data_IF_962369334356
#
_entry.id   IF_962369334356
#
_cell.length_a   1.000
_cell.length_b   1.000
_cell.length_c   1.000
_cell.angle_alpha   90.00
_cell.angle_beta   90.00
_cell.angle_gamma   90.00
#
_symmetry.space_group_name_H-M   'P 1'
#
loop_
_entity.id
_entity.type
_entity.pdbx_description
1 polymer ?
#
# COMPACT_ATOMS: atom_id res chain seq x y z
N UNK A 1 -16.27 -5.84 -6.87
CA UNK A 1 -16.06 -5.76 -5.60
C UNK A 1 -16.21 -4.00 -5.85
N UNK A 2 -17.02 -3.74 -4.47
CA UNK A 2 -17.32 -2.40 -4.28
C UNK A 2 -15.98 -1.61 -3.72
N UNK A 3 -16.46 -0.21 -3.78
CA UNK A 3 -15.04 0.74 -3.11
C UNK A 3 -15.54 0.65 -1.42
N UNK A 4 -16.26 0.42 -1.07
CA UNK A 4 -16.56 0.24 0.53
C UNK A 4 -15.81 -1.22 1.06
N UNK A 5 -16.40 -2.07 0.27
CA UNK A 5 -15.82 -3.50 0.24
C UNK A 5 -14.03 -3.36 0.66
N UNK A 6 -13.55 -2.78 -0.82
CA UNK A 6 -11.67 -2.26 -0.63
C UNK A 6 -11.48 -1.73 0.72
N UNK A 7 -12.17 -0.59 0.87
CA UNK A 7 -11.70 -0.30 2.20
C UNK A 7 -11.98 -0.88 3.29
N UNK A 8 -13.12 -1.62 3.92
CA UNK A 8 -12.67 -2.27 5.25
C UNK A 8 -12.23 -3.57 4.93
N UNK A 9 -11.81 -3.83 3.69
CA UNK A 9 -10.76 -4.84 3.65
C UNK A 9 -9.37 -4.65 3.98
N UNK A 10 -8.92 -2.95 4.00
CA UNK A 10 -7.81 -2.69 4.18
C UNK A 10 -7.82 -2.16 5.68
N UNK A 11 -8.66 -1.24 6.38
CA UNK A 11 -8.85 -1.77 7.40
C UNK A 11 -8.60 -2.46 8.19
N UNK A 12 -9.04 -4.07 7.74
CA UNK A 12 -8.69 -5.35 8.53
C UNK A 12 -7.50 -5.63 8.70
N UNK A 13 -6.80 -5.55 7.15
CA UNK A 13 -5.34 -6.14 7.22
C UNK A 13 -4.73 -4.84 7.95
N UNK A 14 -4.39 -3.77 8.08
CA UNK A 14 -3.97 -3.17 8.93
C UNK A 14 -4.02 -2.93 10.19
N UNK A 15 -5.38 -3.58 10.82
CA UNK A 15 -5.25 -3.48 12.08
C UNK A 15 -4.03 -5.26 12.37
N UNK A 16 -4.81 -6.44 11.62
CA UNK A 16 -4.19 -7.77 11.51
C UNK A 16 -2.40 -7.27 11.79
N UNK A 17 -1.95 -6.12 11.19
CA UNK A 17 -0.38 -6.37 10.73
C UNK A 17 0.17 -4.73 11.59
N UNK A 18 -0.98 -4.73 12.20
CA UNK A 18 -0.45 -3.03 13.09
C UNK A 18 0.34 -2.20 12.73
N UNK A 19 -0.28 -1.68 11.35
CA UNK A 19 0.01 -0.55 10.54
C UNK A 19 -1.42 0.80 11.09
N UNK A 20 -0.70 1.82 10.68
CA UNK A 20 -1.34 3.06 10.60
C UNK A 20 -2.12 3.04 9.58
N UNK A 21 -3.49 3.20 9.54
CA UNK A 21 -4.45 3.45 8.09
C UNK A 21 -4.31 4.69 7.51
N UNK A 22 -3.12 5.74 8.33
CA UNK A 22 -2.90 6.62 7.14
C UNK A 22 -2.17 6.83 6.21
N UNK A 23 -0.91 6.01 6.64
CA UNK A 23 0.65 5.36 6.50
C UNK A 23 0.73 4.15 5.31
N UNK A 24 -0.68 3.63 5.11
CA UNK A 24 -1.54 2.32 4.32
C UNK A 24 -1.69 1.97 3.29
N UNK A 25 -1.47 1.75 1.88
CA UNK A 25 -2.72 1.70 1.21
C UNK A 25 -2.58 0.00 0.94
N UNK A 26 -3.64 -0.25 -0.08
CA UNK A 26 -3.73 -1.39 -1.07
C UNK A 26 -3.20 -1.14 -2.18
N UNK A 27 -2.76 -1.84 -3.05
CA UNK A 27 -2.59 -2.33 -4.60
C UNK A 27 -3.17 -3.82 -4.66
N UNK A 28 -3.10 -3.41 -5.99
CA UNK A 28 -4.01 -4.98 -6.91
C UNK A 28 -2.60 -5.10 -7.71
N UNK A 29 -1.99 -6.27 -7.93
CA UNK A 29 -1.01 -6.53 -9.31
C UNK A 29 -1.08 -7.97 -9.56
N UNK A 30 -0.70 -8.30 -10.67
CA UNK A 30 -0.44 -9.74 -11.21
C UNK A 30 0.71 -10.89 -10.10
N UNK A 31 -0.24 -12.06 -9.95
CA UNK A 31 0.38 -13.34 -9.11
C UNK A 31 2.04 -13.26 -8.88
N UNK A 32 2.37 -12.89 -10.01
CA UNK A 32 3.88 -13.61 -10.66
C UNK A 32 5.02 -12.45 -10.21
N UNK A 33 4.28 -11.05 -9.55
CA UNK A 33 5.06 -10.01 -9.58
C UNK A 33 5.17 -10.34 -7.63
N UNK A 34 6.78 -10.06 -8.49
CA UNK A 34 7.55 -10.26 -7.08
C UNK A 34 7.52 -9.13 -5.77
N UNK A 35 7.99 -9.32 -4.57
CA UNK A 35 7.95 -7.86 -3.33
C UNK A 35 8.51 -7.15 -4.44
N UNK A 36 9.78 -7.46 -4.09
CA UNK A 36 11.08 -6.46 -4.54
C UNK A 36 10.35 -5.25 -5.35
N UNK A 37 9.80 -5.84 -7.23
CA UNK A 37 9.10 -5.50 -8.32
C UNK A 37 8.12 -4.23 -7.82
N UNK A 38 7.53 -4.97 -6.42
CA UNK A 38 5.92 -3.93 -6.06
C UNK A 38 6.70 -2.86 -5.60
N UNK A 39 7.51 -2.75 -4.43
CA UNK A 39 8.31 -1.62 -3.90
C UNK A 39 9.00 -0.96 -4.73
N UNK A 40 9.41 -1.29 -5.64
CA UNK A 40 10.28 -0.44 -5.99
C UNK A 40 9.25 0.06 -7.28
N UNK A 41 8.40 -0.53 -8.18
CA UNK A 41 7.81 0.28 -8.50
C UNK A 41 7.03 1.31 -7.78
N UNK A 42 6.02 1.19 -6.59
CA UNK A 42 5.59 2.25 -5.77
C UNK A 42 6.54 3.18 -5.57
N UNK A 43 7.97 2.72 -4.76
CA UNK A 43 9.07 4.22 -4.77
C UNK A 43 8.70 4.56 -5.99
N UNK A 44 8.93 4.48 -7.27
CA UNK A 44 8.54 5.92 -8.00
C UNK A 44 7.65 6.50 -8.08
N UNK A 45 6.59 6.46 -7.41
CA UNK A 45 5.81 7.46 -7.29
C UNK A 45 6.15 8.39 -5.96
N UNK A 46 6.53 9.76 -6.08
CA UNK A 46 6.99 10.65 -5.22
C UNK A 46 6.46 10.55 -4.07
N UNK A 47 5.14 10.52 -4.19
CA UNK A 47 4.38 11.13 -2.56
C UNK A 47 3.95 9.78 -1.72
N UNK A 48 4.83 8.42 -2.24
CA UNK A 48 4.73 7.36 -1.21
C UNK A 48 5.91 7.56 -0.44
N UNK A 49 6.84 7.96 -1.20
CA UNK A 49 8.15 7.94 -0.83
C UNK A 49 8.81 6.30 -0.39
N UNK A 50 9.44 6.16 0.60
CA UNK A 50 9.50 4.37 1.05
C UNK A 50 8.53 3.80 1.12
N UNK A 51 8.22 2.42 0.40
CA UNK A 51 7.30 1.89 0.49
C UNK A 51 7.97 0.27 0.76
N UNK A 52 6.79 0.04 2.15
CA UNK A 52 7.40 -1.89 2.60
C UNK A 52 6.08 -2.03 2.45
N UNK A 53 6.15 -3.87 1.56
CA UNK A 53 4.83 -4.75 1.34
C UNK A 53 5.02 -5.11 3.30
N UNK A 54 3.69 -5.14 3.46
CA UNK A 54 3.46 -5.93 5.08
C UNK A 54 2.71 -6.94 5.25
N UNK A 55 1.89 -7.21 4.26
CA UNK A 55 0.55 -8.51 3.41
C UNK A 55 0.95 -8.36 2.61
N UNK A 56 0.22 -10.17 2.01
CA UNK A 56 -0.40 -10.32 0.55
C UNK A 56 -1.07 -11.26 0.94
N UNK A 57 -2.12 -11.20 -0.11
CA UNK A 57 -3.27 -12.06 -0.04
C UNK A 57 -3.74 -12.76 -1.69
N UNK A 58 -4.52 -13.69 -2.20
CA UNK A 58 -4.65 -14.07 -3.38
C UNK A 58 -6.76 -13.33 -3.05
N UNK A 59 -6.80 -12.37 -4.09
CA UNK A 59 -8.06 -12.15 -4.00
C UNK A 59 -9.16 -13.29 -5.40
N UNK A 60 -9.30 -14.25 -4.86
CA UNK A 60 -10.54 -15.02 -5.48
C UNK A 60 -11.15 -14.82 -6.55
N UNK A 61 -11.82 -13.56 -5.87
CA UNK A 61 -13.02 -12.54 -6.54
C UNK A 61 -12.32 -11.66 -7.67
N UNK A 62 -10.85 -10.95 -7.35
CA UNK A 62 -10.32 -10.36 -8.58
C UNK A 62 -9.87 -11.09 -9.34
N UNK A 63 -9.28 -12.09 -9.00
CA UNK A 63 -8.08 -13.08 -9.93
C UNK A 63 -6.66 -12.60 -9.86
N UNK A 64 -6.67 -11.98 -8.76
CA UNK A 64 -5.39 -11.15 -8.69
C UNK A 64 -4.74 -11.16 -7.33
N UNK A 65 -3.69 -10.79 -6.85
CA UNK A 65 -2.87 -10.63 -5.76
C UNK A 65 -3.12 -9.14 -4.95
N UNK A 66 -3.81 -8.96 -4.05
CA UNK A 66 -4.17 -8.02 -3.47
C UNK A 66 -2.65 -7.59 -2.03
N UNK A 67 -2.06 -6.48 -2.20
CA UNK A 67 -0.81 -5.99 -1.47
C UNK A 67 -1.12 -5.05 -0.44
N UNK A 68 -0.58 -5.51 0.55
CA UNK A 68 -1.10 -4.29 1.83
C UNK A 68 0.18 -3.56 1.83
N UNK A 69 0.68 -2.43 1.66
CA UNK A 69 1.97 -1.89 1.66
C UNK A 69 2.01 -0.39 2.94
N UNK A 70 3.09 -0.04 3.76
CA UNK A 70 3.26 0.63 4.28
C UNK A 70 4.07 1.84 3.42
N UNK A 71 3.97 2.85 3.82
CA UNK A 71 4.76 4.27 2.73
C UNK A 71 5.15 4.94 4.12
N UNK A 72 6.45 5.25 4.52
CA UNK A 72 7.21 5.44 5.53
C UNK A 72 7.29 7.27 5.11
N UNK A 73 6.77 7.97 4.08
CA UNK A 73 6.26 9.24 3.70
C UNK A 73 5.92 9.72 4.82
N UNK A 74 6.13 10.82 5.37
CA UNK A 74 5.81 12.02 6.56
C UNK A 74 4.53 13.01 5.57
N UNK A 75 4.19 13.50 5.08
CA UNK A 75 3.73 14.70 4.48
C UNK A 75 3.66 15.86 4.76
N UNK A 76 4.86 16.21 5.97
CA UNK A 76 5.12 17.04 6.36
C UNK A 76 6.54 17.87 5.69
N UNK A 77 7.62 17.18 4.91
CA UNK A 77 8.63 17.86 4.40
C UNK A 77 8.69 18.45 2.92
N UNK A 78 7.23 18.21 2.11
CA UNK A 78 6.54 19.37 0.92
C UNK A 78 6.31 20.44 1.48
N UNK A 79 5.95 20.94 2.32
CA UNK A 79 5.52 22.17 2.76
C UNK A 79 6.28 23.54 3.31
N UNK A 80 7.65 22.81 3.61
CA UNK A 80 8.59 24.27 3.98
C UNK A 80 9.49 24.33 3.43
N UNK A 81 10.32 25.10 2.47
CA UNK A 81 11.23 25.69 1.89
C UNK A 81 11.20 27.20 2.47
N UNK A 82 11.53 27.84 3.29
CA UNK A 82 11.84 29.19 4.15
C UNK A 82 12.84 29.64 2.57
N UNK A 83 12.13 30.67 1.64
CA UNK A 83 13.10 31.25 1.28
C UNK A 83 13.43 32.85 2.50
#
# INVERSE_FOLDING_TARGET
>A
MEKTELVSELKRWCRGEGLDETHAFMTIVPEDVEISEVEETLETIKSLGRVRVRGRNFSARLNRRMVLCESKETTADWGCHPQ
#
